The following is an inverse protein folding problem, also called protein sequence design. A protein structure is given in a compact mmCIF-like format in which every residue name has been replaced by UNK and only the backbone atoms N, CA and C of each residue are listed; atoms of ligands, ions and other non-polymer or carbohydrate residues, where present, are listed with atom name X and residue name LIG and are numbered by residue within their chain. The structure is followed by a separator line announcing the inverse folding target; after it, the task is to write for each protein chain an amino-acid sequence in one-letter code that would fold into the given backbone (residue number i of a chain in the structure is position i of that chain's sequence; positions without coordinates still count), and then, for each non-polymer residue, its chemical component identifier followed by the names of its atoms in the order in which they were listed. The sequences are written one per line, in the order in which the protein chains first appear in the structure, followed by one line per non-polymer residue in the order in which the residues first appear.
data_IF_954380644586
#
_entry.id   IF_954380644586
#
_cell.length_a   1.000
_cell.length_b   1.000
_cell.length_c   1.000
_cell.angle_alpha   90.00
_cell.angle_beta   90.00
_cell.angle_gamma   90.00
#
_symmetry.space_group_name_H-M   'P 1'
#
loop_
_entity.id
_entity.type
_entity.pdbx_description
1 polymer ?
#
# COMPACT_ATOMS: atom_id res chain seq x y z
N UNK A 1 -2.30 18.23 -1.32
CA UNK A 1 -1.90 17.33 -1.87
C UNK A 1 -2.35 15.47 -1.65
N UNK A 2 -2.52 14.78 -2.44
CA UNK A 2 -3.26 13.62 -2.18
C UNK A 2 -2.32 12.90 -1.00
N UNK A 3 -3.07 12.39 -0.20
CA UNK A 3 -2.89 11.30 1.20
C UNK A 3 -2.72 9.72 0.34
N UNK A 4 -1.51 9.25 0.63
CA UNK A 4 -1.56 7.61 0.16
C UNK A 4 -1.25 7.01 1.79
N UNK A 5 -1.34 5.60 1.44
CA UNK A 5 -1.29 5.21 2.58
C UNK A 5 -0.84 3.76 2.42
N UNK A 6 0.18 3.08 3.18
CA UNK A 6 0.78 1.72 3.18
C UNK A 6 0.64 0.44 4.32
N UNK A 7 0.24 -0.17 3.61
CA UNK A 7 0.08 -1.15 4.86
C UNK A 7 0.82 -1.88 5.50
N UNK A 8 2.15 -2.20 5.96
CA UNK A 8 3.68 -2.92 6.18
C UNK A 8 3.79 -4.50 6.32
N UNK A 9 4.53 -5.18 5.91
CA UNK A 9 4.71 -6.25 6.64
C UNK A 9 5.44 -6.28 7.94
N UNK A 10 4.73 -6.81 8.87
CA UNK A 10 5.18 -6.88 10.75
C UNK A 10 6.75 -7.54 10.82
N UNK A 11 6.96 -8.18 9.65
CA UNK A 11 8.39 -9.02 9.96
C UNK A 11 9.62 -8.19 9.94
N UNK A 12 9.50 -7.08 9.74
CA UNK A 12 10.95 -5.93 9.76
C UNK A 12 10.39 -4.91 9.72
N UNK A 13 9.52 -4.30 10.57
CA UNK A 13 8.62 -3.40 10.57
C UNK A 13 9.96 -2.14 10.44
N UNK A 14 10.44 -1.73 11.02
CA UNK A 14 11.10 -0.44 11.03
C UNK A 14 11.82 -0.71 9.57
N UNK A 15 12.75 -1.53 8.77
CA UNK A 15 13.06 -1.83 7.82
C UNK A 15 12.24 -1.20 6.43
N UNK A 16 11.12 -1.94 6.71
CA UNK A 16 9.29 -1.41 5.55
C UNK A 16 9.62 -0.04 6.02
N UNK A 17 9.07 0.31 7.06
CA UNK A 17 9.06 1.50 6.95
C UNK A 17 10.49 2.69 6.35
N UNK A 18 11.47 2.42 7.17
CA UNK A 18 12.40 3.40 6.31
C UNK A 18 12.33 3.24 4.95
N UNK A 19 12.24 1.84 4.28
CA UNK A 19 11.88 1.99 3.23
C UNK A 19 10.81 2.59 2.19
N UNK A 20 10.09 2.70 2.95
CA UNK A 20 8.87 3.56 1.85
C UNK A 20 9.34 4.67 2.09
N UNK A 21 9.59 5.37 3.31
CA UNK A 21 9.76 6.30 3.27
C UNK A 21 10.90 7.40 2.19
N UNK A 22 12.30 6.42 2.59
CA UNK A 22 13.21 6.75 1.30
C UNK A 22 13.07 7.08 0.15
N UNK A 23 11.73 5.88 -0.74
CA UNK A 23 11.20 6.08 -1.60
C UNK A 23 10.20 7.35 -1.39
N UNK A 24 9.42 7.71 -1.02
CA UNK A 24 9.00 8.57 -0.92
C UNK A 24 9.35 10.04 -1.04
N UNK A 25 10.95 10.32 -0.04
CA UNK A 25 11.30 11.10 -0.30
C UNK A 25 12.08 11.46 -1.66
N UNK A 26 12.29 10.20 -2.17
CA UNK A 26 13.42 10.24 -3.43
C UNK A 26 13.04 10.96 -4.91
N UNK A 27 11.73 10.49 -4.81
CA UNK A 27 10.54 11.25 -5.62
C UNK A 27 9.89 12.58 -5.32
N UNK A 28 9.76 13.15 -3.91
CA UNK A 28 9.27 14.29 -3.04
C UNK A 28 10.38 14.44 -2.19
N UNK A 29 10.72 15.11 -2.24
CA UNK A 29 11.59 15.59 -0.75
C UNK A 29 10.84 16.52 0.31
N UNK A 30 9.82 16.94 0.21
CA UNK A 30 8.54 17.97 0.90
C UNK A 30 7.44 16.67 1.32
N UNK A 31 8.16 15.11 1.09
CA UNK A 31 6.58 14.86 1.64
C UNK A 31 6.58 14.84 2.62
N UNK A 32 5.45 14.56 3.48
CA UNK A 32 4.87 14.40 5.05
C UNK A 32 4.63 12.62 5.43
N UNK A 33 5.25 12.58 5.85
CA UNK A 33 4.96 11.29 6.63
C UNK A 33 4.66 11.21 8.02
N UNK A 34 3.37 10.24 8.02
CA UNK A 34 2.54 9.68 9.81
C UNK A 34 2.60 8.21 9.72
N UNK A 35 3.20 7.69 11.06
CA UNK A 35 3.45 6.26 10.72
C UNK A 35 2.47 6.35 12.18
N UNK A 36 1.78 4.98 12.18
CA UNK A 36 0.93 4.48 13.29
C UNK A 36 0.53 3.02 13.27
N UNK A 37 1.30 2.40 13.76
CA UNK A 37 1.46 1.12 14.03
C UNK A 37 2.19 0.47 12.47
N UNK A 38 1.85 -0.58 12.06
CA UNK A 38 2.34 -0.88 10.76
C UNK A 38 1.69 -0.18 9.44
N UNK A 39 0.78 1.39 9.57
CA UNK A 39 0.33 1.68 8.59
C UNK A 39 1.41 3.25 8.60
N UNK A 40 1.61 3.24 7.36
CA UNK A 40 2.79 4.72 6.75
C UNK A 40 1.74 5.43 6.02
N UNK A 41 1.33 6.68 6.41
CA UNK A 41 0.90 7.58 5.61
C UNK A 41 1.81 8.67 5.38
N UNK A 42 1.16 8.86 3.80
CA UNK A 42 2.45 9.66 2.87
C UNK A 42 1.59 11.11 2.15
N UNK A 43 1.80 12.01 2.60
CA UNK A 43 0.76 13.37 1.90
C UNK A 43 2.37 13.30 0.96
N UNK A 44 2.17 13.48 -0.41
CA UNK A 44 2.95 13.81 -1.58
C UNK A 44 2.22 14.40 -2.40
N UNK A 45 3.34 14.79 -3.66
CA UNK A 45 3.01 15.02 -5.26
C UNK A 45 2.92 13.20 -5.82
N UNK A 46 3.86 12.41 -5.44
CA UNK A 46 3.91 10.75 -6.34
C UNK A 46 2.87 10.00 -5.80
N UNK A 47 2.41 9.69 -6.69
CA UNK A 47 1.49 8.51 -6.75
C UNK A 47 2.28 7.37 -6.03
N UNK A 48 1.24 6.98 -5.34
CA UNK A 48 1.22 5.62 -4.77
C UNK A 48 1.58 4.78 -5.27
N UNK A 49 0.87 4.03 -6.42
CA UNK A 49 1.75 3.40 -7.16
C UNK A 49 3.15 2.91 -7.61
N UNK A 50 3.71 3.94 -7.77
CA UNK A 50 5.26 4.44 -7.51
C UNK A 50 5.98 3.92 -6.67
N UNK A 51 5.34 4.21 -5.42
CA UNK A 51 6.32 4.05 -3.93
C UNK A 51 6.00 2.35 -3.98
N UNK A 52 4.83 2.05 -4.32
CA UNK A 52 4.29 0.75 -3.90
C UNK A 52 4.90 -0.24 -4.98
N UNK A 53 5.41 -0.19 -6.35
CA UNK A 53 5.48 -0.99 -7.03
C UNK A 53 6.84 -1.13 -6.84
N UNK A 54 7.86 0.11 -6.06
CA UNK A 54 9.07 0.36 -5.41
C UNK A 54 9.51 -0.70 -4.91
N UNK A 55 8.94 -0.56 -3.63
CA UNK A 55 8.50 -1.22 -2.12
C UNK A 55 8.76 -2.34 -2.20
N UNK A 56 9.38 -3.04 -1.13
CA UNK A 56 9.21 -4.81 -1.31
C UNK A 56 8.27 -5.37 -0.13
N UNK A 57 8.55 -4.20 1.66
CA UNK A 57 7.59 -4.86 2.28
C UNK A 57 6.39 -4.37 2.39
N UNK A 58 6.11 -3.33 1.76
CA UNK A 58 4.31 -3.38 1.11
C UNK A 58 3.29 -4.27 1.46
N UNK A 59 2.55 -4.69 2.00
CA UNK A 59 0.96 -5.40 2.07
C UNK A 59 -0.12 -5.03 1.03
N UNK A 60 -0.08 -3.51 1.26
CA UNK A 60 -1.48 -2.95 1.23
C UNK A 60 -1.09 -1.59 0.80
N UNK A 61 -1.78 -1.00 -0.50
CA UNK A 61 -0.97 0.47 -0.40
C UNK A 61 -2.64 0.65 -1.47
N UNK A 62 -2.65 2.48 -1.45
CA UNK A 62 -3.97 2.99 -1.92
C UNK A 62 -4.02 4.33 -1.70
N UNK A 63 -4.91 5.39 -1.84
CA UNK A 63 -4.68 6.39 -1.93
C UNK A 63 -6.09 6.78 -0.59
N UNK A 64 -5.75 8.09 0.26
CA UNK A 64 -6.78 7.98 1.04
C UNK A 64 -8.21 9.36 0.71
N UNK A 65 -8.94 9.22 1.01
CA UNK A 65 -10.46 9.94 0.21
C UNK A 65 -10.78 10.75 1.33
N UNK A 66 -10.68 10.02 2.97
CA UNK A 66 -11.34 11.17 3.51
C UNK A 66 -10.83 10.35 4.69
N UNK A 67 -10.59 11.32 5.74
CA UNK A 67 -10.32 10.91 7.63
C UNK A 67 -11.94 10.91 7.97
N UNK A 68 -12.18 10.31 9.05
CA UNK A 68 -13.85 9.91 9.06
C UNK A 68 -13.66 10.21 11.01
N UNK A 69 -14.57 11.10 11.64
CA UNK A 69 -14.49 10.88 12.85
C UNK A 69 -15.44 9.54 13.41
N UNK A 70 -16.37 9.18 12.41
CA UNK A 70 -16.97 8.23 12.54
C UNK A 70 -17.38 7.09 11.34
N UNK A 71 -18.74 6.41 11.45
CA UNK A 71 -18.56 5.49 10.34
C UNK A 71 -19.13 6.08 9.11
N UNK A 72 -19.49 7.57 9.14
CA UNK A 72 -20.82 8.15 8.48
C UNK A 72 -20.32 7.99 6.65
N UNK A 73 -20.34 7.31 6.07
CA UNK A 73 -19.90 7.95 4.64
C UNK A 73 -21.55 8.32 3.63
N UNK A 74 -21.04 9.32 2.33
CA UNK A 74 -22.03 9.95 1.84
C UNK A 74 -22.03 9.28 0.21
N UNK A 75 -22.69 9.48 -0.28
CA UNK A 75 -22.38 9.49 -1.77
C UNK A 75 -21.26 10.13 -2.56
N UNK A 76 -21.27 11.50 -1.79
CA UNK A 76 -19.24 12.08 -2.18
C UNK A 76 -18.22 11.00 -2.18
N UNK A 77 -18.21 9.93 -1.43
CA UNK A 77 -17.14 9.06 -0.79
C UNK A 77 -16.72 7.97 -2.24
N UNK A 78 -18.21 7.84 -2.64
CA UNK A 78 -18.62 6.69 -4.01
C UNK A 78 -18.17 7.26 -5.09
N UNK A 79 -17.68 8.61 -5.32
CA UNK A 79 -17.48 9.39 -6.91
C UNK A 79 -16.23 8.40 -7.44
N UNK A 80 -15.54 7.69 -6.97
CA UNK A 80 -14.56 7.26 -7.74
C UNK A 80 -14.58 5.84 -7.89
N UNK A 81 -16.10 5.41 -7.38
CA UNK A 81 -16.89 4.33 -8.18
C UNK A 81 -17.70 4.43 -9.16
N UNK A 82 -17.75 5.33 -9.65
CA UNK A 82 -18.83 5.78 -11.03
C UNK A 82 -18.35 4.93 -12.39
N UNK A 83 -16.66 5.04 -12.58
CA UNK A 83 -16.52 4.10 -14.03
C UNK A 83 -15.83 3.03 -13.12
N UNK A 84 -15.70 2.75 -12.12
CA UNK A 84 -15.71 1.28 -11.97
C UNK A 84 -17.11 -0.37 -12.28
N UNK A 85 -16.69 -1.15 -12.86
CA UNK A 85 -17.25 -2.05 -13.21
C UNK A 85 -17.82 -2.78 -11.85
N UNK A 86 -16.53 -3.39 -11.38
CA UNK A 86 -16.26 -4.12 -10.15
C UNK A 86 -15.43 -3.39 -8.68
N UNK A 87 -15.75 -3.93 -7.86
CA UNK A 87 -15.10 -3.37 -6.17
C UNK A 87 -15.14 -4.39 -5.40
N UNK A 88 -14.49 -4.34 -4.52
CA UNK A 88 -14.99 -5.35 -3.22
C UNK A 88 -14.16 -3.91 -2.16
N UNK A 89 -15.15 -4.36 -0.88
CA UNK A 89 -14.93 -3.62 0.83
C UNK A 89 -14.06 -4.53 1.46
N UNK A 90 -12.96 -4.04 2.00
CA UNK A 90 -11.87 -4.45 2.77
C UNK A 90 -11.59 -3.22 3.96
N UNK A 91 -11.38 -4.33 5.37
CA UNK A 91 -11.61 -3.81 6.46
C UNK A 91 -9.81 -3.65 7.28
N UNK A 92 -9.17 -2.75 7.30
CA UNK A 92 -8.14 -2.83 8.04
C UNK A 92 -8.13 -2.57 9.79
N UNK A 93 -7.98 -2.71 10.58
CA UNK A 93 -8.54 -3.19 12.17
C UNK A 93 -6.64 -2.39 12.37
N UNK A 94 -6.78 -1.58 12.90
CA UNK A 94 -5.23 -1.30 13.53
C UNK A 94 -5.56 -0.68 15.42
N UNK A 95 -6.92 -0.74 15.14
CA UNK A 95 -7.36 -0.15 16.87
C UNK A 95 -7.08 -1.43 17.82
N UNK A 96 -7.35 -0.92 18.78
CA UNK A 96 -7.78 -1.96 20.13
C UNK A 96 -9.65 -2.35 19.95
N UNK A 97 -10.26 -1.94 19.46
CA UNK A 97 -11.81 -2.24 19.24
C UNK A 97 -11.86 -3.42 18.41
N UNK A 98 -13.03 -4.36 19.00
CA UNK A 98 -13.13 -5.38 18.28
C UNK A 98 -13.94 -5.61 17.31
N UNK A 99 -14.14 -5.63 15.98
CA UNK A 99 -15.30 -5.70 15.02
C UNK A 99 -15.37 -6.42 14.23
N UNK A 100 -16.85 -7.29 14.10
CA UNK A 100 -17.16 -8.11 13.04
C UNK A 100 -16.88 -8.03 11.80
N UNK A 101 -15.57 -7.96 11.18
CA UNK A 101 -15.24 -7.44 9.65
C UNK A 101 -15.89 -8.00 8.75
N UNK A 102 -16.34 -9.29 8.76
CA UNK A 102 -17.15 -10.17 7.44
C UNK A 102 -18.26 -9.12 7.48
N UNK A 103 -18.89 -8.83 8.82
CA UNK A 103 -20.26 -8.37 8.76
C UNK A 103 -20.25 -6.95 8.30
N UNK A 104 -19.04 -5.94 8.71
CA UNK A 104 -18.92 -4.68 8.46
C UNK A 104 -18.77 -4.36 6.67
N UNK A 105 -17.76 -5.50 5.95
CA UNK A 105 -17.11 -5.67 4.52
C UNK A 105 -18.79 -5.87 4.00
N UNK A 106 -19.77 -6.67 4.32
CA UNK A 106 -20.91 -6.71 3.84
C UNK A 106 -21.84 -5.50 3.82
N UNK A 107 -21.85 -5.30 4.96
CA UNK A 107 -22.76 -3.84 5.25
C UNK A 107 -21.77 -2.69 4.53
N UNK A 108 -20.71 -2.38 4.46
CA UNK A 108 -20.27 -1.70 3.14
C UNK A 108 -20.33 -1.64 1.95
N UNK A 109 -20.48 -2.90 1.39
CA UNK A 109 -20.31 -3.18 0.36
C UNK A 109 -22.47 -3.58 0.05
N UNK A 110 -23.16 -3.05 0.61
CA UNK A 110 -24.59 -3.30 0.27
C UNK A 110 -24.69 -1.71 0.09
N UNK A 111 -24.04 -0.78 0.78
CA UNK A 111 -24.21 0.42 0.65
C UNK A 111 -23.97 1.00 -0.59
N UNK A 112 -22.83 1.01 -0.70
CA UNK A 112 -21.84 0.78 -1.89
C UNK A 112 -22.50 0.96 -3.20
N UNK A 113 -23.16 -0.62 -3.35
CA UNK A 113 -23.84 -1.06 -4.25
C UNK A 113 -25.02 -0.14 -4.57
N UNK A 114 -25.62 -0.03 -3.45
CA UNK A 114 -26.66 1.35 -3.38
C UNK A 114 -26.68 2.51 -4.14
N UNK A 115 -25.41 3.32 -4.00
CA UNK A 115 -24.94 4.48 -4.59
C UNK A 115 -23.97 4.03 -6.12
N UNK A 116 -23.72 2.76 -6.56
CA UNK A 116 -22.76 2.87 -7.45
C UNK A 116 -23.37 1.52 -8.59
N UNK A 117 -23.02 1.92 -9.43
CA UNK A 117 -23.38 0.78 -10.62
C UNK A 117 -22.25 -0.51 -10.50
N UNK A 118 -21.37 -0.44 -9.67
CA UNK A 118 -20.15 -1.35 -9.68
C UNK A 118 -20.80 -2.93 -8.84
N UNK A 119 -20.39 -4.07 -9.15
CA UNK A 119 -20.53 -4.87 -8.74
C UNK A 119 -20.07 -5.26 -7.71
N UNK A 120 -20.17 -6.35 -7.11
CA UNK A 120 -18.89 -6.82 -5.35
C UNK A 120 -18.53 -8.00 -6.51
N UNK A 121 -16.99 -8.28 -6.28
CA UNK A 121 -16.50 -8.76 -6.77
C UNK A 121 -15.02 -9.29 -5.70
N UNK A 122 -14.72 -10.44 -5.52
CA UNK A 122 -14.08 -10.91 -4.33
C UNK A 122 -12.48 -11.33 -4.79
N UNK A 123 -12.51 -11.27 -5.87
CA UNK A 123 -11.12 -11.90 -6.73
C UNK A 123 -10.71 -10.84 -7.89
N UNK A 124 -9.42 -10.33 -8.06
CA UNK A 124 -9.18 -9.15 -9.00
C UNK A 124 -10.57 -8.15 -9.29
N UNK A 125 -11.06 -7.23 -8.43
CA UNK A 125 -11.68 -6.05 -8.82
C UNK A 125 -11.19 -5.17 -9.87
N UNK A 126 -11.95 -4.28 -9.63
CA UNK A 126 -10.95 -2.87 -10.38
C UNK A 126 -10.90 -1.87 -9.44
N UNK A 127 -11.58 -2.12 -8.66
CA UNK A 127 -11.43 -1.08 -7.02
C UNK A 127 -11.46 -1.49 -5.84
N UNK A 128 -10.58 -1.93 -5.07
CA UNK A 128 -10.84 -1.91 -3.52
C UNK A 128 -10.92 -0.72 -2.75
N UNK A 129 -12.12 -1.04 -1.86
CA UNK A 129 -12.22 0.32 -1.10
C UNK A 129 -11.47 -0.42 0.43
N UNK A 130 -11.39 0.74 1.19
CA UNK A 130 -10.83 0.21 2.52
C UNK A 130 -11.32 0.97 3.83
N UNK A 131 -11.94 0.75 4.53
CA UNK A 131 -11.89 1.45 5.87
C UNK A 131 -10.72 1.11 6.77
N UNK A 132 -10.44 1.72 7.04
CA UNK A 132 -8.83 1.56 8.24
C UNK A 132 -9.40 2.63 9.39
N UNK A 133 -9.69 1.29 10.61
CA UNK A 133 -9.72 2.12 11.81
C UNK A 133 -8.21 1.60 12.46
N UNK A 134 -7.95 2.88 13.13
CA UNK A 134 -6.78 3.23 14.55
C UNK A 134 -7.82 3.75 15.71
N UNK A 135 -6.77 3.98 16.69
CA UNK A 135 -6.87 4.30 17.51
C UNK A 135 -7.68 5.51 17.77
N UNK A 136 -7.19 6.37 16.84
CA UNK A 136 -7.39 8.29 16.80
C UNK A 136 -8.46 8.52 16.30
N UNK A 137 -8.43 8.20 14.87
CA UNK A 137 -8.50 8.30 13.59
C UNK A 137 -8.79 7.16 12.58
N UNK A 138 -10.48 7.65 12.08
CA UNK A 138 -10.36 6.31 11.26
C UNK A 138 -10.52 6.95 9.69
N UNK A 139 -10.32 6.07 8.62
CA UNK A 139 -9.69 6.42 6.88
C UNK A 139 -10.30 5.91 6.29
N UNK A 140 -10.93 6.51 5.43
CA UNK A 140 -11.58 5.76 4.02
C UNK A 140 -10.72 6.08 2.96
N UNK A 141 -9.93 4.85 2.02
CA UNK A 141 -9.32 5.39 0.94
C UNK A 141 -9.79 3.91 0.12
N UNK A 142 -9.24 4.16 -1.01
CA UNK A 142 -9.16 2.87 -2.36
C UNK A 142 -7.92 2.54 -2.83
N UNK A 143 -7.85 1.47 -3.71
CA UNK A 143 -6.14 1.09 -4.21
C UNK A 143 -7.57 1.06 -6.06
N UNK A 144 -6.29 0.85 -6.99
CA UNK A 144 -7.25 -0.26 -7.71
C UNK A 144 -6.33 -0.96 -7.76
N UNK A 145 -6.33 -2.27 -8.14
CA UNK A 145 -5.73 -3.65 -8.63
C UNK A 145 -4.71 -3.36 -9.40
N UNK A 146 -2.80 -3.55 -8.29
CA UNK A 146 -1.90 -3.13 -8.39
C UNK A 146 -0.80 -4.85 -8.70
N UNK A 147 -0.38 -4.94 -9.77
CA UNK A 147 0.20 -6.39 -10.27
C UNK A 147 1.25 -6.66 -8.90
N UNK A 148 1.13 -7.79 -8.47
CA UNK A 148 1.71 -8.36 -7.46
C UNK A 148 3.59 -8.52 -7.95
N UNK A 149 4.00 -7.79 -7.40
CA UNK A 149 5.93 -7.99 -7.41
C UNK A 149 6.06 -9.53 -8.05
N UNK A 150 6.84 -10.02 -8.55
CA UNK A 150 6.97 -11.30 -8.92
C UNK A 150 8.72 -10.82 -8.83
N UNK A 151 8.97 -12.11 -8.24
CA UNK A 151 10.99 -12.30 -7.83
C UNK A 151 11.23 -12.29 -9.22
N UNK A 152 11.94 -11.87 -9.61
CA UNK A 152 12.58 -12.16 -10.89
C UNK A 152 13.34 -13.48 -10.97
N UNK A 153 13.23 -14.04 -12.34
CA UNK A 153 13.82 -15.89 -12.84
C UNK A 153 15.22 -15.01 -12.86
N UNK A 154 16.21 -16.31 -11.64
CA UNK A 154 17.36 -16.40 -11.63
C UNK A 154 17.36 -17.92 -12.50
N UNK A 155 18.89 -17.81 -13.02
CA UNK A 155 19.02 -19.42 -13.54
C UNK A 155 19.66 -20.09 -11.99
N UNK A 156 20.23 -19.77 -11.54
CA UNK A 156 20.78 -20.84 -10.57
C UNK A 156 20.78 -19.68 -9.04
N UNK A 157 20.57 -20.68 -8.48
CA UNK A 157 20.03 -20.33 -6.51
C UNK A 157 21.31 -20.75 -5.71
N UNK A 158 21.78 -20.64 -4.67
CA UNK A 158 23.01 -20.59 -3.78
C UNK A 158 22.13 -20.98 -2.71
N UNK A 159 22.64 -21.35 -1.85
CA UNK A 159 22.19 -22.33 -0.10
C UNK A 159 22.40 -20.46 0.95
N UNK A 160 23.05 -19.54 0.44
CA UNK A 160 23.60 -18.61 1.43
C UNK A 160 23.01 -17.53 0.40
N UNK A 161 22.41 -17.20 -0.21
CA UNK A 161 21.83 -16.26 -1.33
C UNK A 161 21.38 -15.00 -0.20
N UNK A 162 21.38 -13.97 -0.58
CA UNK A 162 20.91 -12.75 0.32
C UNK A 162 19.00 -13.32 -0.43
N UNK A 163 18.48 -12.93 0.50
CA UNK A 163 16.93 -12.96 0.33
C UNK A 163 16.65 -11.53 -0.91
N UNK A 164 16.25 -11.59 -1.87
CA UNK A 164 15.43 -10.40 -2.69
C UNK A 164 14.84 -9.55 -2.38
N UNK A 165 14.34 -9.47 -1.70
CA UNK A 165 13.08 -8.63 -0.91
C UNK A 165 14.18 -7.71 0.07
N UNK A 166 15.09 -8.51 0.44
CA UNK A 166 15.76 -7.56 1.47
C UNK A 166 16.69 -6.89 0.59
N UNK A 167 17.37 -7.37 -0.50
CA UNK A 167 18.27 -7.15 -1.37
C UNK A 167 17.50 -5.52 -2.01
N UNK A 168 16.26 -5.82 -2.19
CA UNK A 168 15.86 -4.64 -3.00
C UNK A 168 15.47 -3.65 -1.89
N UNK A 169 15.26 -3.93 -0.51
CA UNK A 169 15.34 -2.67 0.09
C UNK A 169 16.20 -1.66 0.16
N UNK A 170 17.47 -2.60 0.63
CA UNK A 170 18.78 -1.85 0.45
C UNK A 170 18.81 -0.93 -0.52
N UNK A 171 18.78 -1.26 -1.37
CA UNK A 171 19.00 -0.78 -2.85
C UNK A 171 18.11 0.68 -2.96
N UNK A 172 16.51 0.37 -2.38
CA UNK A 172 15.93 1.76 -1.43
C UNK A 172 16.36 2.74 -1.21
N UNK A 173 16.65 2.09 0.27
CA UNK A 173 17.35 2.62 1.14
C UNK A 173 18.46 4.02 0.99
N UNK A 174 19.45 3.77 -0.31
CA UNK A 174 20.29 4.19 -0.98
C UNK A 174 19.61 5.36 -1.77
N UNK A 175 18.97 4.89 -2.12
CA UNK A 175 17.61 6.07 -3.34
C UNK A 175 18.16 6.20 -4.65
N UNK A 176 18.91 5.48 -5.22
CA UNK A 176 19.29 5.36 -6.28
C UNK A 176 18.02 5.32 -7.18
N UNK A 177 18.17 6.39 -8.08
CA UNK A 177 17.06 6.76 -9.37
C UNK A 177 17.76 6.14 -10.52
N UNK A 178 16.69 6.16 -11.61
CA UNK A 178 16.70 5.69 -12.87
C UNK A 178 17.88 6.45 -13.48
N UNK A 179 19.00 5.63 -14.42
CA UNK A 179 20.49 6.02 -14.94
C UNK A 179 21.56 6.62 -13.99
N UNK A 180 20.79 5.98 -12.49
CA UNK A 180 22.20 6.39 -11.70
C UNK A 180 22.97 4.76 -11.79
N UNK A 181 24.23 4.51 -11.45
CA UNK A 181 25.09 3.30 -11.38
C UNK A 181 25.63 2.60 -10.15
N UNK A 182 24.97 1.65 -9.73
CA UNK A 182 25.38 0.68 -8.64
C UNK A 182 26.51 -0.30 -8.76
N UNK A 183 27.51 -0.34 -7.92
CA UNK A 183 28.13 -1.02 -7.22
C UNK A 183 28.66 -1.84 -6.47
N UNK A 184 28.74 -3.07 -6.52
CA UNK A 184 28.52 -4.14 -5.59
C UNK A 184 29.77 -4.89 -5.80
N UNK A 185 30.82 -4.45 -5.14
CA UNK A 185 32.65 -5.41 -5.21
C UNK A 185 31.81 -6.67 -4.70
N UNK A 186 31.01 -7.04 -3.40
CA UNK A 186 31.04 -8.22 -3.24
C UNK A 186 29.65 -9.19 -3.88
N UNK A 187 29.23 -8.83 -4.78
CA UNK A 187 27.78 -9.34 -5.08
C UNK A 187 27.31 -11.03 -5.33
N UNK A 188 28.97 -11.81 -5.35
CA UNK A 188 28.28 -12.96 -4.92
C UNK A 188 27.17 -13.86 -6.48
N UNK A 189 26.35 -14.14 -5.92
CA UNK A 189 25.40 -14.64 -7.04
C UNK A 189 24.95 -13.52 -7.66
N UNK A 190 24.92 -12.14 -7.86
CA UNK A 190 24.50 -10.66 -8.04
C UNK A 190 23.03 -10.95 -8.19
N UNK A 191 22.71 -11.35 -6.63
CA UNK A 191 21.54 -10.57 -6.70
C UNK A 191 21.21 -9.11 -6.29
N UNK A 192 22.23 -8.57 -6.25
CA UNK A 192 21.72 -6.85 -6.04
C UNK A 192 21.89 -6.55 -7.76
N UNK A 193 22.14 -6.99 -8.64
CA UNK A 193 22.17 -6.64 -9.72
C UNK A 193 21.14 -7.23 -10.69
#
# INVERSE_FOLDING_TARGET
MPESFFVLSKDNLELAIDEVIAIAKMYDRFSKVKVISNLVMIQSKTNWNEISNRASFVKISGQILRKMSGLFLDESNFEILKNAKTFVCRIINLSSNQFNIPELENSMGDMISKFSHAKVKLENPDITVYLIFTNKENFFGFSKTVKQQVRPKKTKTYPNELDWKLTRVMINLIGIKQGETICDPFCGTGTTL
#
